data_IF_322380565445
#
_entry.id   IF_322380565445
#
_cell.length_a   1.000
_cell.length_b   1.000
_cell.length_c   1.000
_cell.angle_alpha   90.00
_cell.angle_beta   90.00
_cell.angle_gamma   90.00
#
_symmetry.space_group_name_H-M   'P 1'
#
loop_
_entity.id
_entity.type
_entity.pdbx_description
1 polymer ?
#
# COMPACT_ATOMS: atom_id res chain seq x y z
N UNK A 1 -26.00 -41.80 4.06
CA UNK A 1 -26.36 -40.59 5.42
C UNK A 1 -25.03 -39.82 5.35
N UNK A 2 -25.40 -38.75 4.46
CA UNK A 2 -24.52 -37.84 4.34
C UNK A 2 -24.36 -36.72 5.05
N UNK A 3 -23.58 -36.19 5.92
CA UNK A 3 -23.69 -35.15 6.92
C UNK A 3 -23.31 -34.08 6.12
N UNK A 4 -24.19 -32.81 6.35
CA UNK A 4 -23.97 -31.80 5.53
C UNK A 4 -22.45 -31.06 6.00
N UNK A 5 -22.55 -30.32 5.00
CA UNK A 5 -20.85 -29.54 4.94
C UNK A 5 -21.27 -28.40 5.73
N UNK A 6 -20.47 -28.02 7.00
CA UNK A 6 -20.46 -26.57 8.21
C UNK A 6 -19.57 -25.73 7.17
N UNK A 7 -20.70 -24.85 6.42
CA UNK A 7 -20.25 -23.60 5.99
C UNK A 7 -19.16 -22.88 7.34
N UNK A 8 -18.19 -22.34 6.90
CA UNK A 8 -17.20 -21.75 8.21
C UNK A 8 -17.74 -20.59 8.11
N UNK A 9 -17.83 -19.91 9.68
CA UNK A 9 -18.51 -18.59 9.93
C UNK A 9 -17.98 -17.54 9.54
N UNK A 10 -16.14 -17.49 9.31
CA UNK A 10 -15.75 -16.52 8.61
C UNK A 10 -15.94 -16.07 7.61
N UNK A 11 -16.76 -16.31 6.28
CA UNK A 11 -17.00 -16.03 5.26
C UNK A 11 -17.96 -15.11 5.13
N UNK A 12 -18.89 -15.11 5.75
CA UNK A 12 -20.45 -14.60 6.30
C UNK A 12 -20.37 -13.34 6.75
N UNK A 13 -19.32 -13.43 7.86
CA UNK A 13 -19.01 -11.83 8.66
C UNK A 13 -18.10 -11.16 7.37
N UNK A 14 -17.20 -11.68 6.77
CA UNK A 14 -15.93 -10.67 5.48
C UNK A 14 -17.42 -10.44 4.98
N UNK A 15 -18.37 -10.79 4.14
CA UNK A 15 -19.67 -9.99 3.25
C UNK A 15 -20.05 -8.80 4.28
N UNK A 16 -20.57 -8.86 5.18
CA UNK A 16 -20.99 -8.26 6.42
C UNK A 16 -20.62 -7.03 6.43
N UNK A 17 -18.99 -6.72 6.38
CA UNK A 17 -18.21 -5.67 6.82
C UNK A 17 -17.85 -4.98 5.87
N UNK A 18 -18.42 -5.35 4.48
CA UNK A 18 -17.89 -4.73 3.44
C UNK A 18 -19.76 -3.99 3.07
N UNK A 19 -20.25 -3.81 3.82
CA UNK A 19 -21.36 -3.32 3.70
C UNK A 19 -21.33 -1.92 4.09
N UNK A 20 -21.54 -0.80 3.56
CA UNK A 20 -21.50 0.80 4.21
C UNK A 20 -20.93 1.56 4.28
N UNK A 21 -19.62 2.06 3.46
CA UNK A 21 -18.91 3.18 3.90
C UNK A 21 -19.78 4.40 3.95
N UNK A 22 -19.44 5.31 4.81
CA UNK A 22 -20.17 6.28 4.97
C UNK A 22 -20.49 7.24 4.40
N UNK A 23 -21.71 7.42 3.43
CA UNK A 23 -22.01 8.42 2.69
C UNK A 23 -20.42 9.55 1.94
N UNK A 24 -20.03 9.64 3.21
CA UNK A 24 -18.73 10.69 3.35
C UNK A 24 -17.77 10.31 2.33
N UNK A 25 -17.29 9.29 2.92
CA UNK A 25 -16.41 8.27 1.99
C UNK A 25 -16.80 7.74 0.27
N UNK A 26 -17.79 7.49 0.37
CA UNK A 26 -18.23 7.58 -1.20
C UNK A 26 -18.21 8.52 -1.51
N UNK A 27 -18.23 9.54 -1.60
CA UNK A 27 -18.49 11.12 -2.16
C UNK A 27 -16.48 11.46 -1.81
N UNK A 28 -16.25 11.87 -0.90
CA UNK A 28 -14.38 12.02 -0.73
C UNK A 28 -13.82 10.71 -2.04
N UNK A 29 -13.89 9.76 -1.77
CA UNK A 29 -13.58 8.61 -3.71
C UNK A 29 -14.22 8.92 -4.38
N UNK A 30 -15.61 9.25 -4.69
CA UNK A 30 -15.33 9.53 -6.22
C UNK A 30 -14.91 11.07 -6.42
N UNK A 31 -14.53 12.16 -5.46
CA UNK A 31 -13.78 13.30 -6.01
C UNK A 31 -12.63 13.01 -6.06
N UNK A 32 -12.23 12.30 -5.14
CA UNK A 32 -10.55 11.70 -5.88
C UNK A 32 -10.56 11.01 -7.03
N UNK A 33 -11.00 10.23 -7.77
CA UNK A 33 -11.12 9.87 -8.68
C UNK A 33 -11.52 10.62 -9.80
N UNK A 34 -12.35 11.54 -9.25
CA UNK A 34 -12.91 12.60 -10.63
C UNK A 34 -11.74 13.70 -10.45
N UNK A 35 -11.34 14.20 -9.76
CA UNK A 35 -10.06 14.79 -10.02
C UNK A 35 -8.60 13.82 -10.57
N UNK A 36 -8.38 12.80 -10.14
CA UNK A 36 -7.48 12.26 -11.08
C UNK A 36 -7.87 11.78 -12.62
N UNK A 37 -8.71 11.12 -12.97
CA UNK A 37 -9.57 11.62 -14.14
C UNK A 37 -8.60 12.52 -14.77
N UNK A 38 -9.57 13.74 -13.98
CA UNK A 38 -9.59 15.12 -14.84
C UNK A 38 -8.25 15.51 -14.83
N UNK A 39 -7.17 15.17 -13.86
CA UNK A 39 -5.75 15.76 -13.52
C UNK A 39 -4.31 14.88 -14.24
N UNK A 40 -4.93 13.55 -14.61
CA UNK A 40 -4.06 12.69 -14.89
C UNK A 40 -4.10 11.94 -16.22
N UNK A 41 -3.68 11.29 -16.75
CA UNK A 41 -3.48 10.07 -17.60
C UNK A 41 -3.14 8.56 -16.90
N UNK A 42 -3.80 8.08 -15.67
CA UNK A 42 -4.07 7.16 -15.33
C UNK A 42 -3.98 5.43 -15.47
N UNK A 43 -2.93 5.10 -15.78
CA UNK A 43 -3.18 3.33 -16.44
C UNK A 43 -2.93 2.62 -14.99
N UNK A 44 -3.79 1.20 -14.97
CA UNK A 44 -3.98 0.48 -14.00
C UNK A 44 -3.47 -1.06 -14.38
N UNK A 45 -2.65 -1.80 -14.44
CA UNK A 45 -1.93 -2.58 -14.32
C UNK A 45 -2.18 -4.02 -13.53
N UNK A 46 -2.43 -4.82 -13.60
CA UNK A 46 -2.73 -6.06 -13.04
C UNK A 46 -4.01 -6.47 -11.84
N UNK A 47 -4.70 -5.31 -12.13
CA UNK A 47 -6.30 -5.62 -11.41
C UNK A 47 -6.70 -6.75 -11.11
N UNK A 48 -6.20 -7.82 -11.51
CA UNK A 48 -6.58 -9.14 -11.70
C UNK A 48 -5.81 -9.84 -10.73
N UNK A 49 -4.59 -9.39 -10.22
CA UNK A 49 -4.25 -9.84 -9.08
C UNK A 49 -4.22 -9.31 -7.34
N UNK A 50 -5.27 -8.72 -7.43
CA UNK A 50 -5.95 -8.09 -6.33
C UNK A 50 -6.71 -9.21 -5.91
N UNK A 51 -6.13 -9.59 -4.52
CA UNK A 51 -7.11 -10.59 -3.52
C UNK A 51 -8.39 -10.10 -3.38
N UNK A 52 -9.33 -10.95 -3.46
CA UNK A 52 -11.30 -11.13 -3.61
C UNK A 52 -11.37 -11.08 -2.01
N UNK A 53 -11.25 -12.81 -1.62
CA UNK A 53 -11.62 -13.57 -1.06
C UNK A 53 -10.97 -13.45 0.28
N UNK A 54 -9.67 -12.74 0.69
CA UNK A 54 -9.11 -12.60 1.81
C UNK A 54 -8.74 -10.99 2.26
N UNK A 55 -8.00 -10.82 3.24
CA UNK A 55 -7.95 -9.29 3.56
C UNK A 55 -6.25 -9.33 3.22
N UNK A 56 -5.97 -7.92 2.74
CA UNK A 56 -4.39 -7.73 2.51
C UNK A 56 -3.72 -6.58 2.34
N UNK A 57 -2.08 -6.51 2.43
CA UNK A 57 -1.80 -5.34 2.55
C UNK A 57 -1.37 -4.69 1.31
N UNK A 58 -1.25 -3.71 0.84
CA UNK A 58 -0.67 -3.06 -0.43
C UNK A 58 0.43 -2.28 0.17
N UNK A 59 1.37 -2.79 -0.75
CA UNK A 59 2.87 -2.49 -0.44
C UNK A 59 3.33 -1.70 -1.65
N UNK A 60 3.27 -0.22 -1.81
CA UNK A 60 3.68 0.45 -2.91
C UNK A 60 4.96 1.25 -2.65
N UNK A 61 5.75 1.73 -3.72
CA UNK A 61 6.58 2.51 -3.57
C UNK A 61 6.42 4.05 -3.17
N UNK A 62 7.23 5.09 -3.17
CA UNK A 62 6.60 6.76 -2.83
C UNK A 62 6.92 7.70 -3.17
N UNK A 63 7.15 7.92 -4.37
CA UNK A 63 7.47 9.13 -5.20
C UNK A 63 6.84 10.65 -5.40
N UNK A 64 5.33 10.23 -5.11
CA UNK A 64 4.82 11.77 -5.38
C UNK A 64 3.44 11.79 -4.02
N UNK A 65 2.95 12.74 -4.02
CA UNK A 65 2.10 12.72 -2.91
C UNK A 65 0.87 12.41 -3.30
N UNK A 66 0.84 12.93 -4.79
CA UNK A 66 -0.78 11.66 -5.30
C UNK A 66 -0.85 10.35 -5.29
N UNK A 67 0.54 9.85 -4.86
CA UNK A 67 0.48 7.89 -4.73
C UNK A 67 -0.24 7.79 -3.13
N UNK A 68 -0.41 8.37 -2.46
CA UNK A 68 -1.57 8.39 -0.94
C UNK A 68 -2.46 7.92 -1.33
N UNK A 69 -3.66 8.63 -2.98
CA UNK A 69 -4.98 8.39 -3.09
C UNK A 69 -4.69 7.49 -4.27
N UNK A 70 -3.81 7.11 -4.63
CA UNK A 70 -3.87 5.45 -5.71
C UNK A 70 -4.71 4.47 -5.71
N UNK A 71 -4.33 4.28 -4.17
CA UNK A 71 -5.64 3.11 -3.86
C UNK A 71 -7.06 3.30 -3.98
N UNK A 72 -7.49 4.63 -3.53
CA UNK A 72 -8.77 4.78 -3.85
C UNK A 72 -8.85 5.36 -5.39
N UNK A 73 -8.29 5.31 -6.40
CA UNK A 73 -8.41 5.02 -7.57
C UNK A 73 -8.97 3.38 -8.22
N UNK A 74 -8.26 2.88 -7.90
CA UNK A 74 -8.65 1.23 -8.55
C UNK A 74 -9.39 0.75 -7.93
N UNK A 75 -9.27 0.57 -6.06
CA UNK A 75 -10.09 -0.29 -5.05
C UNK A 75 -11.60 0.14 -5.17
N UNK A 76 -12.77 -0.28 -5.36
CA UNK A 76 -14.06 -0.08 -5.41
C UNK A 76 -14.43 -0.01 -4.04
N UNK A 77 -14.42 -1.12 -3.29
CA UNK A 77 -14.86 -1.75 -2.10
C UNK A 77 -14.55 -1.38 -0.69
N UNK A 78 -13.19 -1.71 -0.92
CA UNK A 78 -12.08 -1.50 -0.03
C UNK A 78 -12.26 -0.67 1.15
N UNK A 79 -12.60 -0.52 2.57
CA UNK A 79 -12.10 0.60 3.84
C UNK A 79 -10.36 0.14 3.53
N UNK A 80 -10.01 1.61 3.23
CA UNK A 80 -8.24 1.76 3.37
C UNK A 80 -7.79 2.08 4.89
N UNK A 81 -6.94 1.31 5.75
CA UNK A 81 -5.79 1.78 6.35
C UNK A 81 -4.76 2.61 6.01
N UNK A 82 -4.53 4.14 5.68
CA UNK A 82 -3.46 4.97 5.92
C UNK A 82 -2.65 5.38 6.71
N UNK A 83 -1.70 4.94 6.95
CA UNK A 83 -0.50 5.57 7.53
C UNK A 83 -0.03 7.22 6.60
N UNK A 84 -0.06 7.98 7.73
CA UNK A 84 0.47 9.41 7.21
C UNK A 84 1.11 9.37 8.24
N UNK A 85 2.45 10.45 8.16
CA UNK A 85 3.15 10.98 8.94
C UNK A 85 2.34 12.16 10.07
N UNK A 86 2.48 12.15 11.59
CA UNK A 86 2.03 13.06 11.81
C UNK A 86 2.49 14.44 11.49
N UNK A 87 3.01 15.07 10.76
CA UNK A 87 3.25 16.48 10.63
C UNK A 87 2.44 17.19 9.59
N UNK A 88 1.75 16.02 8.68
CA UNK A 88 1.16 16.29 8.03
C UNK A 88 -0.35 16.63 9.14
N UNK A 89 -0.50 15.96 9.79
CA UNK A 89 -1.99 16.37 10.82
C UNK A 89 -2.25 18.03 11.18
N UNK A 90 -0.91 18.64 11.06
CA UNK A 90 -1.16 20.29 11.04
C UNK A 90 -1.48 20.68 10.23
N UNK A 91 -1.71 20.36 8.82
CA UNK A 91 -1.96 20.51 7.98
C UNK A 91 -3.71 20.46 8.14
N UNK A 92 -4.63 21.71 7.68
CA UNK A 92 -6.03 21.96 7.95
C UNK A 92 -6.72 20.92 7.01
N UNK A 93 -6.00 21.41 5.60
CA UNK A 93 -6.63 20.00 4.74
C UNK A 93 -6.57 18.51 4.59
N UNK A 94 -4.77 18.37 5.25
CA UNK A 94 -4.76 16.57 5.68
C UNK A 94 -5.69 16.02 6.99
N UNK A 95 -5.85 16.95 7.84
CA UNK A 95 -6.57 16.74 8.84
C UNK A 95 -8.27 16.71 7.93
N UNK A 96 -8.98 17.27 7.96
CA UNK A 96 -9.75 17.17 7.16
C UNK A 96 -10.19 15.87 6.11
N UNK A 97 -9.19 15.47 5.28
CA UNK A 97 -8.84 14.11 4.53
C UNK A 97 -8.52 13.10 5.63
N UNK A 98 -7.68 13.40 6.31
CA UNK A 98 -7.79 12.33 7.47
C UNK A 98 -9.00 11.55 7.93
N UNK A 99 -9.81 12.65 8.84
CA UNK A 99 -11.46 12.50 9.77
C UNK A 99 -12.62 11.86 7.99
N UNK A 100 -11.99 12.36 7.27
CA UNK A 100 -13.06 11.64 5.97
C UNK A 100 -12.49 10.15 5.46
N UNK A 101 -11.08 9.84 5.29
CA UNK A 101 -10.60 9.01 4.68
C UNK A 101 -10.23 7.77 5.87
N UNK A 102 -10.38 8.28 7.05
CA UNK A 102 -9.63 7.54 8.32
C UNK A 102 -8.40 7.48 8.42
N UNK A 103 -7.45 8.07 8.44
CA UNK A 103 -6.16 8.24 8.12
C UNK A 103 -5.46 7.67 9.81
N UNK A 104 -4.54 7.24 10.05
CA UNK A 104 -3.54 6.47 11.04
C UNK A 104 -2.76 7.87 10.98
N UNK A 105 -2.27 8.62 11.96
CA UNK A 105 -1.21 9.52 12.04
C UNK A 105 -0.61 9.34 12.41
N UNK A 106 1.26 8.96 12.24
CA UNK A 106 1.94 8.43 12.89
C UNK A 106 3.20 9.01 13.03
N UNK A 107 3.91 8.91 13.96
CA UNK A 107 5.11 9.28 14.40
C UNK A 107 6.12 8.43 13.47
N UNK A 108 6.92 8.50 12.71
CA UNK A 108 7.83 8.09 11.76
C UNK A 108 8.97 7.63 12.35
N UNK A 109 9.49 8.38 13.57
CA UNK A 109 10.56 8.73 14.42
C UNK A 109 11.09 7.65 14.99
N UNK A 110 9.74 7.47 16.10
CA UNK A 110 9.47 6.45 16.88
C UNK A 110 8.62 5.34 16.78
N UNK A 111 9.18 4.51 17.66
CA UNK A 111 8.07 3.64 17.97
C UNK A 111 6.60 3.57 18.62
N UNK A 112 6.05 4.00 17.14
CA UNK A 112 4.28 4.25 17.42
C UNK A 112 3.54 3.46 17.66
N UNK A 113 3.51 1.97 19.29
CA UNK A 113 2.71 1.31 19.58
C UNK A 113 1.26 1.57 19.62
N UNK A 114 0.69 2.68 19.30
CA UNK A 114 -0.59 2.94 19.18
C UNK A 114 -1.52 2.74 18.00
N UNK A 115 -0.51 3.16 17.06
CA UNK A 115 -0.95 3.49 15.36
C UNK A 115 -0.75 1.36 15.08
N UNK A 116 0.52 1.17 15.72
CA UNK A 116 0.38 -0.36 15.15
C UNK A 116 -0.78 -0.68 15.87
N UNK A 117 -0.84 -1.11 17.00
CA UNK A 117 -2.19 -1.50 17.83
C UNK A 117 -3.34 -0.97 16.69
N UNK A 118 -3.64 0.16 16.28
CA UNK A 118 -4.90 0.84 15.62
C UNK A 118 -5.03 -0.12 14.19
N UNK A 119 -3.60 -0.22 13.90
CA UNK A 119 -3.83 -0.74 12.30
C UNK A 119 -4.11 -2.11 12.42
N UNK A 120 -3.52 -3.05 13.48
CA UNK A 120 -3.45 -4.55 13.59
C UNK A 120 -5.06 -4.72 13.92
N UNK A 121 -5.67 -3.75 14.47
CA UNK A 121 -6.99 -3.63 14.96
C UNK A 121 -8.20 -4.00 13.53
N UNK A 122 -7.74 -2.51 13.02
CA UNK A 122 -8.70 -2.18 11.29
C UNK A 122 -8.49 -3.53 10.99
N UNK A 123 -7.22 -3.98 10.59
CA UNK A 123 -7.33 -4.82 9.60
C UNK A 123 -7.80 -6.11 9.68
N UNK A 124 -7.96 -6.76 11.62
CA UNK A 124 -9.10 -7.81 11.78
C UNK A 124 -10.35 -7.38 11.46
N UNK A 125 -10.80 -6.14 11.24
CA UNK A 125 -12.27 -5.34 11.05
C UNK A 125 -12.43 -5.65 9.63
N UNK A 126 -11.41 -6.00 8.56
CA UNK A 126 -11.43 -6.42 7.44
C UNK A 126 -11.26 -4.88 6.65
N UNK A 127 -10.66 -4.26 6.80
CA UNK A 127 -9.76 -3.03 6.65
C UNK A 127 -8.83 -3.62 5.42
N UNK A 128 -8.27 -2.90 4.19
CA UNK A 128 -6.99 -3.21 3.97
C UNK A 128 -5.49 -1.98 3.93
N UNK A 129 -4.53 -2.58 4.44
CA UNK A 129 -3.61 -1.52 4.88
C UNK A 129 -2.66 -1.29 3.61
N UNK A 130 -2.53 0.44 3.41
CA UNK A 130 -1.61 0.83 2.58
C UNK A 130 -0.39 1.69 3.02
N UNK A 131 0.62 0.90 2.67
CA UNK A 131 2.01 1.26 3.19
C UNK A 131 3.21 1.25 2.25
N UNK A 132 3.77 2.13 2.06
CA UNK A 132 5.21 2.50 1.71
C UNK A 132 6.21 1.67 2.70
N UNK A 133 7.18 0.59 2.24
CA UNK A 133 8.29 -0.01 2.73
C UNK A 133 9.36 1.21 3.18
N UNK A 134 9.97 2.02 2.27
CA UNK A 134 10.30 3.18 2.62
C UNK A 134 10.37 4.45 3.64
N UNK A 135 9.11 4.16 4.24
CA UNK A 135 8.75 5.13 5.40
C UNK A 135 8.47 6.34 5.01
N UNK A 136 9.01 6.90 4.11
CA UNK A 136 8.85 8.35 3.50
C UNK A 136 8.91 8.91 1.92
N UNK A 137 8.64 10.05 1.39
CA UNK A 137 8.75 9.99 -0.13
C UNK A 137 9.80 10.16 -0.62
N UNK A 138 10.30 9.36 -1.42
CA UNK A 138 11.52 9.78 -2.15
C UNK A 138 11.95 10.79 -2.92
N UNK A 139 12.67 11.55 -2.69
CA UNK A 139 13.18 12.59 -3.19
C UNK A 139 14.13 12.72 -4.42
N UNK A 140 14.01 11.54 -5.00
CA UNK A 140 15.23 11.23 -6.32
C UNK A 140 14.30 10.53 -7.03
N UNK A 141 13.07 10.49 -6.94
CA UNK A 141 12.31 9.58 -8.13
C UNK A 141 12.47 8.21 -8.05
N UNK A 142 13.20 7.29 -7.52
CA UNK A 142 13.44 6.17 -7.47
C UNK A 142 13.66 5.39 -6.44
N UNK A 143 13.07 4.25 -5.91
CA UNK A 143 13.55 3.44 -5.02
C UNK A 143 14.23 3.94 -3.60
N UNK A 144 13.90 4.33 -2.54
CA UNK A 144 15.24 4.32 -1.67
C UNK A 144 14.90 2.98 -0.98
N UNK A 145 15.82 2.39 0.08
CA UNK A 145 15.98 1.71 1.38
C UNK A 145 14.50 1.36 2.15
N UNK A 146 14.31 0.08 1.96
CA UNK A 146 13.30 -0.27 2.85
C UNK A 146 13.17 -0.47 3.94
N UNK A 147 12.14 -0.48 5.36
CA UNK A 147 12.02 -0.45 6.46
C UNK A 147 11.39 -1.89 6.84
N UNK A 148 11.69 -2.38 7.92
CA UNK A 148 11.15 -3.53 8.46
C UNK A 148 9.95 -3.60 9.23
N UNK A 149 9.04 -2.47 8.70
CA UNK A 149 7.88 -1.75 9.36
C UNK A 149 6.63 -2.79 9.04
N UNK A 150 6.53 -2.94 7.15
CA UNK A 150 5.96 -3.57 6.91
C UNK A 150 6.20 -5.31 6.84
N UNK A 151 7.49 -5.43 6.77
CA UNK A 151 7.83 -6.84 6.52
C UNK A 151 6.75 -7.63 8.36
N UNK A 152 7.41 -6.70 9.44
CA UNK A 152 6.72 -7.09 10.74
C UNK A 152 5.27 -7.20 10.75
N UNK A 153 4.73 -6.12 9.90
CA UNK A 153 3.02 -6.07 10.16
C UNK A 153 2.73 -7.75 9.62
N UNK A 154 3.22 -7.73 8.49
CA UNK A 154 2.51 -8.84 7.14
C UNK A 154 2.66 -10.29 7.84
N UNK A 155 3.83 -10.56 8.56
CA UNK A 155 4.40 -11.67 8.99
C UNK A 155 3.70 -11.81 10.62
N UNK A 156 3.59 -10.72 11.22
CA UNK A 156 2.42 -10.88 12.24
C UNK A 156 1.20 -10.71 12.04
N UNK A 157 0.47 -10.61 10.94
CA UNK A 157 -1.43 -10.59 10.39
C UNK A 157 -1.22 -12.06 9.73
N UNK A 158 -0.06 -12.32 9.21
CA UNK A 158 -0.12 -13.58 7.96
C UNK A 158 -0.79 -13.45 6.98
N UNK A 159 -1.54 -11.86 6.42
CA UNK A 159 -1.77 -11.56 5.52
C UNK A 159 -1.14 -11.22 3.92
N UNK A 160 -1.73 -11.74 2.90
CA UNK A 160 -0.64 -11.97 1.76
C UNK A 160 -0.34 -10.03 1.54
N UNK A 161 0.98 -9.68 1.00
CA UNK A 161 1.09 -8.88 0.70
C UNK A 161 0.71 -8.47 -1.32
N UNK A 162 0.24 -7.37 -1.61
CA UNK A 162 -0.18 -6.76 -3.27
C UNK A 162 1.00 -5.99 -3.37
N UNK A 163 2.04 -6.00 -3.95
CA UNK A 163 3.20 -5.25 -4.36
C UNK A 163 2.49 -4.14 -5.66
N UNK A 164 2.85 -3.20 -5.35
CA UNK A 164 2.55 -2.04 -6.10
C UNK A 164 3.57 -1.21 -6.69
N UNK A 165 3.82 -0.97 -7.88
CA UNK A 165 5.19 -0.56 -8.60
C UNK A 165 4.01 0.91 -9.14
N UNK A 166 4.49 2.11 -8.69
CA UNK A 166 3.73 3.73 -9.23
C UNK A 166 4.93 3.87 -9.84
N UNK A 167 4.61 4.61 -10.80
CA UNK A 167 5.46 5.45 -11.95
C UNK A 167 4.94 6.90 -12.65
N UNK A 168 5.75 7.77 -12.42
CA UNK A 168 5.29 9.04 -13.28
C UNK A 168 4.54 10.32 -12.35
N UNK A 169 4.15 9.65 -10.95
CA UNK A 169 3.74 10.36 -10.01
C UNK A 169 5.30 11.61 -8.89
N UNK A 170 6.44 11.84 -9.35
CA UNK A 170 7.55 12.13 -9.09
C UNK A 170 7.13 13.43 -9.26
N UNK A 171 7.08 14.33 -8.00
CA UNK A 171 6.75 15.57 -7.37
C UNK A 171 7.17 16.82 -8.16
N UNK A 172 8.25 16.73 -8.53
CA UNK A 172 8.71 17.98 -9.05
C UNK A 172 8.56 17.78 -10.52
N UNK A 173 8.66 16.48 -11.14
CA UNK A 173 7.67 16.22 -13.01
C UNK A 173 6.49 16.93 -13.00
N UNK A 174 5.42 15.94 -11.94
CA UNK A 174 4.04 16.01 -12.09
C UNK A 174 3.24 17.09 -11.86
N UNK A 175 4.11 17.82 -10.84
CA UNK A 175 3.17 19.56 -10.51
C UNK A 175 3.76 20.37 -11.99
N UNK A 176 5.04 20.08 -12.21
CA UNK A 176 5.72 20.76 -13.33
C UNK A 176 4.64 20.58 -14.93
N UNK A 177 4.66 19.65 -15.18
CA UNK A 177 3.43 19.23 -15.77
C UNK A 177 2.12 20.10 -16.05
N UNK A 178 1.68 19.87 -14.70
CA UNK A 178 -0.06 20.20 -14.34
C UNK A 178 -0.21 22.25 -14.66
N UNK A 179 1.12 22.45 -14.02
CA UNK A 179 1.69 24.19 -14.23
C UNK A 179 1.22 24.44 -15.58
N UNK A 180 1.92 23.53 -16.65
CA UNK A 180 1.65 23.45 -17.87
C UNK A 180 0.23 23.46 -18.53
N UNK A 181 0.03 23.01 -17.68
CA UNK A 181 -2.04 22.53 -18.57
C UNK A 181 -1.47 21.07 -19.07
N UNK A 182 -0.07 20.29 -18.65
CA UNK A 182 -0.67 19.05 -19.17
C UNK A 182 -0.58 17.88 -18.47
N UNK A 183 -1.63 16.55 -18.59
CA UNK A 183 -2.24 15.92 -17.82
C UNK A 183 -0.64 14.80 -17.66
N UNK A 184 -0.11 14.80 -16.49
CA UNK A 184 0.64 13.76 -16.19
C UNK A 184 0.37 12.14 -16.71
N UNK A 185 1.21 11.73 -17.36
CA UNK A 185 1.52 10.07 -17.15
C UNK A 185 1.64 9.02 -15.77
N UNK A 186 0.40 8.68 -15.51
CA UNK A 186 0.91 7.61 -13.99
C UNK A 186 0.42 6.00 -14.50
N UNK A 187 1.38 5.12 -14.13
CA UNK A 187 1.49 3.90 -14.42
C UNK A 187 1.21 3.63 -12.97
N UNK A 188 -0.05 2.58 -12.41
CA UNK A 188 0.39 1.65 -11.23
C UNK A 188 0.39 0.38 -11.82
N UNK A 189 1.60 -0.68 -11.43
CA UNK A 189 1.31 -1.99 -11.23
C UNK A 189 1.34 -2.52 -10.47
N UNK A 190 0.03 -3.76 -10.27
CA UNK A 190 -0.13 -4.40 -9.46
C UNK A 190 0.37 -6.17 -9.67
N UNK A 191 1.59 -6.38 -8.80
CA UNK A 191 2.13 -7.66 -8.99
C UNK A 191 0.81 -8.80 -8.44
N UNK A 192 1.68 -9.90 -8.84
CA UNK A 192 0.91 -10.77 -7.79
C UNK A 192 1.01 -10.71 -6.09
N UNK A 193 0.19 -11.07 -5.66
CA UNK A 193 -0.10 -11.37 -4.19
C UNK A 193 0.84 -12.54 -3.69
N UNK A 194 1.36 -11.96 -2.31
CA UNK A 194 2.54 -13.16 -2.13
C UNK A 194 2.27 -12.97 -0.12
N UNK A 195 2.89 -14.02 0.52
CA UNK A 195 2.93 -14.51 1.90
C UNK A 195 3.98 -14.11 1.86
N UNK A 196 4.67 -13.56 3.30
CA UNK A 196 6.02 -13.92 3.63
C UNK A 196 6.02 -15.31 4.88
N UNK A 197 7.14 -15.95 5.02
CA UNK A 197 6.91 -16.53 6.16
C UNK A 197 6.87 -16.17 7.15
N UNK A 198 6.74 -16.99 8.30
CA UNK A 198 6.11 -16.70 9.87
C UNK A 198 7.72 -16.11 10.30
N UNK A 199 7.64 -15.14 11.44
CA UNK A 199 9.17 -15.01 12.02
C UNK A 199 9.83 -15.58 12.65
N UNK A 200 10.83 -15.55 12.81
CA UNK A 200 11.35 -17.03 14.10
C UNK A 200 10.99 -16.59 15.16
N UNK A 201 10.64 -17.35 16.01
CA UNK A 201 10.39 -17.30 17.44
C UNK A 201 11.52 -17.03 18.03
N UNK A 202 12.57 -17.03 18.06
CA UNK A 202 13.59 -16.91 18.75
C UNK A 202 14.15 -15.17 18.41
N UNK A 203 14.69 -14.44 19.21
CA UNK A 203 15.50 -13.53 19.01
C UNK A 203 16.46 -13.34 17.86
N UNK A 204 17.45 -14.14 17.78
CA UNK A 204 18.11 -14.53 17.24
C UNK A 204 17.97 -14.91 15.89
N UNK A 205 18.44 -13.88 14.95
CA UNK A 205 17.97 -14.02 13.66
C UNK A 205 16.83 -13.09 12.88
N UNK A 206 16.23 -12.91 13.85
CA UNK A 206 14.64 -11.90 13.46
C UNK A 206 15.50 -10.81 13.04
N UNK A 207 16.11 -10.04 13.17
CA UNK A 207 16.24 -8.68 12.42
C UNK A 207 16.62 -9.04 10.86
N UNK A 208 17.69 -9.76 11.08
CA UNK A 208 18.32 -9.99 9.15
C UNK A 208 16.89 -10.81 8.84
N UNK A 209 15.62 -11.86 9.41
CA UNK A 209 14.90 -12.28 8.50
C UNK A 209 14.02 -11.59 7.98
N UNK A 210 13.69 -10.15 8.79
CA UNK A 210 12.85 -8.87 8.96
C UNK A 210 13.63 -7.84 7.42
N UNK A 211 14.96 -8.08 7.53
CA UNK A 211 15.46 -7.48 6.33
C UNK A 211 15.46 -7.84 4.91
N UNK A 212 15.61 -9.38 5.24
CA UNK A 212 15.27 -10.18 4.17
C UNK A 212 13.94 -9.63 3.39
N UNK A 213 13.01 -10.41 4.17
CA UNK A 213 11.57 -10.09 4.06
C UNK A 213 10.83 -8.96 3.61
N UNK A 214 12.23 -7.56 4.11
CA UNK A 214 11.63 -6.08 3.36
C UNK A 214 12.30 -6.16 1.98
N UNK A 215 13.40 -6.74 1.59
CA UNK A 215 14.58 -6.70 0.16
C UNK A 215 13.52 -7.52 -0.51
N UNK A 216 12.81 -8.69 0.19
CA UNK A 216 11.75 -9.35 -0.88
C UNK A 216 10.87 -8.40 -1.27
N UNK A 217 9.93 -7.49 -0.33
CA UNK A 217 8.86 -7.19 -0.73
C UNK A 217 9.37 -5.90 -1.69
N UNK A 218 10.59 -4.74 -1.77
CA UNK A 218 10.72 -4.04 -2.18
C UNK A 218 11.35 -4.55 -3.87
N UNK A 219 12.25 -5.81 -3.90
CA UNK A 219 12.35 -6.57 -5.16
C UNK A 219 11.33 -6.91 -5.94
N UNK A 220 10.32 -7.11 -5.23
CA UNK A 220 9.10 -7.44 -6.15
C UNK A 220 8.20 -5.81 -6.19
N UNK A 221 8.34 -4.74 -5.63
CA UNK A 221 7.92 -3.74 -6.35
C UNK A 221 8.69 -3.28 -7.69
N UNK A 222 10.22 -3.59 -7.06
CA UNK A 222 11.09 -2.96 -8.40
C UNK A 222 11.07 -3.54 -9.41
N UNK A 223 10.53 -5.02 -9.40
CA UNK A 223 10.28 -5.54 -10.57
C UNK A 223 8.55 -5.19 -11.32
N UNK A 224 8.01 -4.49 -10.96
CA UNK A 224 7.13 -3.96 -11.37
C UNK A 224 7.26 -2.21 -11.78
N UNK A 225 8.52 -1.74 -11.71
CA UNK A 225 8.92 -0.43 -12.24
C UNK A 225 9.49 -0.53 -13.54
N UNK A 226 9.74 0.76 -14.23
CA UNK A 226 10.73 1.06 -15.11
C UNK A 226 12.39 1.06 -14.69
N UNK A 227 13.47 0.68 -15.06
CA UNK A 227 14.59 0.08 -14.76
C UNK A 227 15.31 1.82 -14.01
N UNK A 228 14.73 2.91 -14.46
CA UNK A 228 14.90 4.18 -14.30
C UNK A 228 14.65 4.75 -12.78
N UNK A 229 13.65 3.72 -12.76
CA UNK A 229 12.88 3.70 -11.03
C UNK A 229 13.64 3.04 -9.73
N UNK A 230 14.00 1.85 -10.36
CA UNK A 230 14.47 0.62 -9.24
C UNK A 230 15.54 0.94 -8.11
N UNK A 231 16.15 2.22 -8.36
CA UNK A 231 17.52 2.87 -7.65
C UNK A 231 18.23 1.82 -6.79
N UNK A 232 18.39 1.90 -5.25
CA UNK A 232 18.81 1.46 -4.67
C UNK A 232 18.32 -0.19 -4.95
N UNK A 233 17.39 -0.53 -5.21
CA UNK A 233 17.53 -2.63 -5.54
C UNK A 233 17.81 -2.74 -7.12
N UNK A 234 17.97 -1.37 -7.81
CA UNK A 234 18.72 -2.14 -9.30
C UNK A 234 19.49 -3.25 -9.41
N UNK A 235 20.67 -3.53 -8.69
CA UNK A 235 21.46 -4.78 -8.86
C UNK A 235 21.30 -5.39 -7.87
N UNK A 236 20.27 -5.74 -7.31
CA UNK A 236 19.78 -6.78 -5.99
C UNK A 236 19.51 -8.24 -6.90
N UNK A 237 20.15 -8.95 -6.00
CA UNK A 237 20.29 -10.19 -6.38
C UNK A 237 18.88 -11.12 -6.67
N UNK A 238 17.64 -11.06 -5.59
CA UNK A 238 16.82 -11.25 -6.06
C UNK A 238 15.66 -10.33 -6.85
N UNK A 239 15.85 -9.28 -7.44
CA UNK A 239 15.15 -8.37 -8.46
C UNK A 239 16.18 -9.40 -9.90
N UNK A 240 16.92 -9.41 -9.84
CA UNK A 240 17.66 -10.27 -11.04
C UNK A 240 16.83 -11.25 -11.28
N UNK A 241 16.24 -12.48 -10.27
CA UNK A 241 15.74 -13.27 -10.63
C UNK A 241 14.73 -13.17 -11.09
N UNK A 242 13.25 -12.49 -10.20
CA UNK A 242 12.13 -12.10 -10.58
C UNK A 242 12.11 -11.69 -11.92
N UNK A 243 13.24 -10.65 -12.53
CA UNK A 243 12.74 -10.40 -13.63
C UNK A 243 13.18 -11.59 -14.82
N UNK A 244 13.60 -12.33 -14.34
CA UNK A 244 13.67 -13.84 -15.27
C UNK A 244 12.63 -14.67 -15.46
N UNK A 245 11.68 -14.25 -14.35
CA UNK A 245 10.46 -15.37 -14.44
C UNK A 245 9.03 -14.46 -15.21
#
# INVERSE_FOLDING_TARGET
MQRPAISKPGFFFWQLSHTIAPMRLKFTRFLIRLLLRLLTHTKVIGLNNVPTDTNFIISANHIGLVDAFIPFYFLDNNNLVLLVGEKWEKVWIMRWLGRQLNFIFVDRFNPDIKAIRAVITRMKQGEVLVITPEGTRSKVGYLIEGKPGVSYLAAKLGYPILPVGISGSFDPIFFAQLKRFKRPHITVNAGKAFKLPPLPTASLGRDEALQNDTDEIMCRIAALLPEENRGFYADHSRLKELLKN
#
